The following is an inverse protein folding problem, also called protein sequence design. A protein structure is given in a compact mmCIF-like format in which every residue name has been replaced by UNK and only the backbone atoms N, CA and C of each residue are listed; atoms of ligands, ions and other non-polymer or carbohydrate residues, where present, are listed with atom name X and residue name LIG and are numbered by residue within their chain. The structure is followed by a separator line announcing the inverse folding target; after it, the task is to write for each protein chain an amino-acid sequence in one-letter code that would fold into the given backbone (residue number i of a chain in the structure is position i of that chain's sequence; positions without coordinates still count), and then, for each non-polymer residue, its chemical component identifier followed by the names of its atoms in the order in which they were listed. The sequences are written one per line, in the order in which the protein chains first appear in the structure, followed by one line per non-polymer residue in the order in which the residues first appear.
data_IF_617581959097
#
_entry.id   IF_617581959097
#
_cell.length_a   1.000
_cell.length_b   1.000
_cell.length_c   1.000
_cell.angle_alpha   90.00
_cell.angle_beta   90.00
_cell.angle_gamma   90.00
#
_symmetry.space_group_name_H-M   'P 1'
#
loop_
_entity.id
_entity.type
_entity.pdbx_description
1 polymer ?
#
# COMPACT_ATOMS: atom_id res chain seq x y z
N UNK A 1 -12.95 32.89 59.04
CA UNK A 1 -13.60 31.23 58.48
C UNK A 1 -14.21 32.44 56.58
N UNK A 2 -13.62 33.12 56.35
CA UNK A 2 -14.49 33.79 55.25
C UNK A 2 -13.27 33.79 53.75
N UNK A 3 -11.95 33.54 54.33
CA UNK A 3 -10.37 33.37 53.50
C UNK A 3 -10.24 32.15 53.37
N UNK A 4 -10.62 31.13 53.55
CA UNK A 4 -10.42 29.61 53.84
C UNK A 4 -11.35 29.13 52.30
N UNK A 5 -12.44 29.40 51.97
CA UNK A 5 -13.59 29.36 51.32
C UNK A 5 -12.88 29.72 49.89
N UNK A 6 -12.38 30.74 49.33
CA UNK A 6 -12.28 31.38 48.23
C UNK A 6 -10.76 30.77 47.75
N UNK A 7 -10.22 30.15 48.42
CA UNK A 7 -8.87 28.93 48.11
C UNK A 7 -9.28 28.19 47.66
N UNK A 8 -9.98 27.30 47.98
CA UNK A 8 -10.87 25.89 47.74
C UNK A 8 -11.28 26.28 46.35
N UNK A 9 -11.53 26.85 45.27
CA UNK A 9 -12.63 26.97 44.53
C UNK A 9 -11.93 27.18 43.18
N UNK A 10 -10.47 26.99 43.60
CA UNK A 10 -9.60 27.45 42.66
C UNK A 10 -8.62 26.44 41.95
N UNK A 11 -8.97 25.43 42.75
CA UNK A 11 -8.12 24.27 42.58
C UNK A 11 -9.02 23.13 41.40
N UNK A 12 -10.11 23.52 41.21
CA UNK A 12 -10.77 22.61 40.37
C UNK A 12 -11.11 23.00 39.22
N UNK A 13 -10.21 23.66 38.82
CA UNK A 13 -10.52 24.47 37.68
C UNK A 13 -9.24 23.76 36.38
N UNK A 14 -8.15 23.17 36.89
CA UNK A 14 -7.08 22.73 36.45
C UNK A 14 -6.95 21.34 36.12
N UNK A 15 -8.22 20.30 35.57
CA UNK A 15 -8.44 19.40 35.04
C UNK A 15 -8.38 19.23 33.59
N UNK A 16 -7.27 19.55 33.04
CA UNK A 16 -6.40 19.74 31.77
C UNK A 16 -7.69 18.71 30.66
N UNK A 17 -7.52 19.30 29.71
CA UNK A 17 -8.04 18.72 28.65
C UNK A 17 -6.73 17.65 27.80
N UNK A 18 -6.83 16.50 28.39
CA UNK A 18 -5.91 15.67 27.64
C UNK A 18 -6.75 15.71 26.26
N UNK A 19 -6.62 16.56 25.19
CA UNK A 19 -6.68 16.49 23.91
C UNK A 19 -5.69 15.05 23.45
N UNK A 20 -6.61 13.98 23.60
CA UNK A 20 -6.21 12.77 22.65
C UNK A 20 -6.05 13.07 21.58
N UNK A 21 -4.38 13.44 20.99
CA UNK A 21 -4.10 13.24 19.53
C UNK A 21 -4.45 11.87 19.42
N UNK A 22 -5.18 11.53 18.80
CA UNK A 22 -5.25 10.59 17.49
C UNK A 22 -4.52 10.62 16.60
N UNK A 23 -3.05 10.08 17.05
CA UNK A 23 -2.04 10.24 15.85
C UNK A 23 -2.87 9.24 14.91
N UNK A 24 -2.43 9.50 13.89
CA UNK A 24 -3.63 8.73 12.72
C UNK A 24 -2.23 7.72 12.03
N UNK A 25 -1.45 6.92 12.65
CA UNK A 25 -0.69 6.27 11.92
C UNK A 25 -1.54 5.24 11.08
N UNK A 26 -0.72 5.69 9.83
CA UNK A 26 -0.88 4.97 8.50
C UNK A 26 -0.51 3.51 9.13
N UNK A 27 -1.23 2.38 8.71
CA UNK A 27 -0.76 0.38 8.95
C UNK A 27 -0.39 0.55 7.94
N UNK A 28 0.43 -0.30 7.97
CA UNK A 28 1.43 -1.02 6.98
C UNK A 28 0.60 -1.58 5.63
N UNK A 29 -0.51 -2.03 6.27
CA UNK A 29 -1.25 -1.95 4.94
C UNK A 29 -1.98 -1.64 4.07
N UNK A 30 -2.63 -0.22 4.81
CA UNK A 30 -3.05 0.97 4.15
C UNK A 30 -1.96 1.50 3.12
N UNK A 31 -0.50 1.51 3.90
CA UNK A 31 0.90 2.03 3.12
C UNK A 31 0.94 1.18 1.73
N UNK A 32 1.07 -0.06 1.98
CA UNK A 32 0.97 -0.96 1.08
C UNK A 32 -0.10 -0.90 -0.06
N UNK A 33 -1.64 -0.28 0.07
CA UNK A 33 -1.93 -0.37 -0.71
C UNK A 33 -1.91 0.66 -1.65
N UNK A 34 -1.17 1.84 -0.91
CA UNK A 34 -0.83 3.45 -1.39
C UNK A 34 -0.36 2.95 -2.69
N UNK A 35 0.85 2.33 -2.13
CA UNK A 35 2.34 2.40 -3.29
C UNK A 35 1.80 1.50 -4.12
N UNK A 36 0.86 0.02 -3.39
CA UNK A 36 0.57 -0.54 -5.26
C UNK A 36 -0.60 0.25 -6.09
N UNK A 37 -1.67 1.43 -5.58
CA UNK A 37 -2.46 1.81 -6.64
C UNK A 37 -1.05 3.13 -7.22
N UNK A 38 -0.08 3.62 -5.89
CA UNK A 38 0.80 4.83 -6.57
C UNK A 38 2.21 4.65 -6.25
N UNK A 39 2.84 3.66 -6.63
CA UNK A 39 4.44 3.90 -6.10
C UNK A 39 5.51 5.10 -6.27
N UNK A 40 4.50 6.18 -7.17
CA UNK A 40 5.08 7.84 -7.36
C UNK A 40 5.78 7.13 -8.73
N UNK A 41 4.35 6.75 -9.71
CA UNK A 41 4.58 6.43 -10.90
C UNK A 41 3.29 5.18 -11.53
N UNK A 42 3.25 4.57 -12.81
CA UNK A 42 2.42 3.99 -13.21
C UNK A 42 1.98 3.09 -11.76
N UNK A 43 0.33 2.75 -11.72
CA UNK A 43 0.24 1.58 -10.30
C UNK A 43 0.56 0.31 -11.13
N UNK A 44 0.77 -0.64 -9.99
CA UNK A 44 0.69 -1.58 -10.14
C UNK A 44 -0.33 -2.86 -10.92
N UNK A 45 -1.44 -2.18 -9.95
CA UNK A 45 -2.75 -2.39 -10.20
C UNK A 45 -3.11 -2.02 -11.69
N UNK A 46 -2.43 -1.54 -12.44
CA UNK A 46 -2.50 -0.75 -13.92
C UNK A 46 -2.42 -2.49 -15.01
N UNK A 47 -1.50 -3.14 -14.35
CA UNK A 47 -0.74 -4.05 -15.51
C UNK A 47 -1.46 -5.35 -14.46
N UNK A 48 -1.50 -5.56 -13.19
CA UNK A 48 -1.71 -6.70 -12.45
C UNK A 48 -2.85 -7.57 -11.80
N UNK A 49 -3.35 -6.05 -12.14
CA UNK A 49 -4.88 -6.26 -11.52
C UNK A 49 -5.01 -5.78 -10.04
N UNK A 50 -6.46 -6.06 -9.74
CA UNK A 50 -7.00 -5.33 -8.45
C UNK A 50 -6.09 -6.13 -7.24
N UNK A 51 -6.04 -6.96 -7.52
CA UNK A 51 -5.87 -8.52 -6.42
C UNK A 51 -4.05 -8.82 -6.86
N UNK A 52 -3.15 -8.48 -7.98
CA UNK A 52 -2.25 -8.80 -8.54
C UNK A 52 -2.61 -10.15 -8.65
N UNK A 53 -3.83 -10.36 -9.44
CA UNK A 53 -3.71 -11.33 -10.25
C UNK A 53 -3.23 -11.52 -12.05
N UNK A 54 -2.94 -10.23 -12.05
CA UNK A 54 -2.73 -10.64 -13.39
C UNK A 54 -3.91 -10.11 -14.11
N UNK A 55 -3.46 -9.23 -15.52
CA UNK A 55 -4.41 -8.82 -16.15
C UNK A 55 -4.15 -8.55 -17.47
N UNK A 56 -4.82 -8.55 -18.90
CA UNK A 56 -4.69 -8.39 -20.37
C UNK A 56 -4.40 -6.21 -19.96
N UNK A 57 -3.20 -6.39 -20.66
CA UNK A 57 -2.98 -5.06 -20.75
C UNK A 57 -3.32 -3.91 -21.90
N UNK A 58 -2.84 -4.60 -23.35
CA UNK A 58 -3.08 -4.18 -24.66
C UNK A 58 -3.23 -5.82 -25.39
N UNK A 59 -3.23 -5.56 -26.46
CA UNK A 59 -3.11 -6.01 -27.99
C UNK A 59 -2.48 -5.61 -29.00
N UNK A 60 -2.08 -5.76 -29.53
CA UNK A 60 -1.02 -5.35 -30.75
C UNK A 60 -0.62 -5.96 -31.87
N UNK A 61 0.26 -5.77 -32.80
CA UNK A 61 0.44 -6.50 -34.09
C UNK A 61 2.05 -6.29 -34.14
N UNK A 62 2.45 -7.10 -33.71
CA UNK A 62 3.62 -7.31 -34.01
C UNK A 62 4.33 -8.88 -35.37
N UNK A 63 5.20 -8.15 -36.48
CA UNK A 63 5.32 -8.93 -37.62
C UNK A 63 4.40 -9.47 -38.21
N UNK A 64 3.10 -8.81 -38.64
CA UNK A 64 1.88 -9.21 -38.97
C UNK A 64 0.98 -10.32 -38.19
N UNK A 65 1.26 -10.59 -37.05
CA UNK A 65 0.89 -11.27 -36.10
C UNK A 65 -0.08 -10.85 -35.14
N UNK A 66 -1.39 -10.89 -34.46
CA UNK A 66 -1.36 -10.38 -33.03
C UNK A 66 -1.08 -10.86 -32.32
N UNK A 67 -0.53 -9.96 -31.15
CA UNK A 67 -0.06 -10.33 -29.79
C UNK A 67 -0.89 -9.69 -28.54
N UNK A 68 -0.99 -10.21 -27.61
CA UNK A 68 -1.39 -9.60 -26.29
C UNK A 68 -0.35 -9.29 -25.42
N UNK A 69 -0.32 -8.05 -24.79
CA UNK A 69 0.83 -7.97 -24.02
C UNK A 69 -0.15 -8.30 -22.47
N UNK A 70 0.62 -8.73 -21.69
CA UNK A 70 -0.15 -9.33 -20.65
C UNK A 70 0.71 -9.32 -19.10
N UNK A 71 0.02 -8.83 -18.11
CA UNK A 71 0.52 -8.62 -16.57
C UNK A 71 0.65 -9.69 -16.49
N UNK A 72 1.66 -10.06 -15.77
CA UNK A 72 1.71 -11.81 -15.15
C UNK A 72 0.98 -11.57 -13.55
N UNK A 73 0.37 -12.91 -13.23
CA UNK A 73 -0.01 -13.06 -11.96
C UNK A 73 1.29 -12.73 -10.76
N UNK A 74 1.24 -12.15 -9.68
CA UNK A 74 2.21 -11.58 -8.78
C UNK A 74 1.93 -12.09 -7.64
N UNK A 75 0.47 -11.95 -7.17
CA UNK A 75 -0.34 -12.79 -5.40
C UNK A 75 0.06 -14.13 -4.77
N UNK A 76 0.93 -15.03 -6.50
CA UNK A 76 1.56 -16.42 -5.73
C UNK A 76 2.96 -16.44 -5.85
N UNK A 77 3.32 -15.39 -5.44
CA UNK A 77 4.87 -15.11 -5.52
C UNK A 77 5.41 -15.01 -4.03
N UNK A 78 6.37 -15.74 -3.76
CA UNK A 78 7.46 -15.39 -2.71
C UNK A 78 7.99 -14.08 -2.46
N UNK A 79 7.96 -13.95 -1.48
CA UNK A 79 8.62 -12.23 -1.11
C UNK A 79 10.17 -12.17 -1.52
N UNK A 80 10.91 -13.36 -1.67
CA UNK A 80 11.91 -12.89 -2.45
C UNK A 80 12.36 -12.77 -4.12
N UNK A 81 11.09 -13.48 -4.59
CA UNK A 81 10.39 -13.40 -5.89
C UNK A 81 10.31 -12.42 -6.38
N UNK A 82 9.14 -11.32 -5.32
CA UNK A 82 8.61 -10.28 -5.83
C UNK A 82 9.57 -9.10 -5.31
N UNK A 83 10.47 -9.22 -4.38
CA UNK A 83 11.69 -8.07 -4.29
C UNK A 83 12.75 -8.16 -5.44
N UNK A 84 12.87 -9.86 -5.95
CA UNK A 84 14.19 -9.44 -7.11
C UNK A 84 13.17 -9.25 -8.20
N UNK A 85 12.12 -8.97 -8.59
CA UNK A 85 11.25 -9.16 -9.95
C UNK A 85 11.22 -7.34 -9.92
N UNK A 86 11.29 -6.60 -9.05
CA UNK A 86 11.46 -5.37 -8.48
C UNK A 86 12.62 -4.54 -8.84
N UNK A 87 13.85 -5.36 -8.36
CA UNK A 87 15.32 -4.99 -8.52
C UNK A 87 15.86 -5.04 -10.22
N UNK A 88 15.21 -6.03 -11.08
CA UNK A 88 15.12 -6.13 -12.32
C UNK A 88 14.98 -5.49 -13.31
N UNK A 89 15.56 -4.74 -14.27
CA UNK A 89 15.22 -4.01 -15.40
C UNK A 89 14.08 -5.20 -16.04
N UNK A 90 12.91 -4.85 -16.66
CA UNK A 90 12.17 -5.50 -17.55
C UNK A 90 11.84 -4.20 -18.83
N UNK A 91 11.48 -5.06 -19.53
CA UNK A 91 11.07 -4.47 -21.27
C UNK A 91 10.10 -3.49 -21.40
N UNK A 92 8.94 -4.25 -20.21
CA UNK A 92 7.92 -3.41 -20.20
C UNK A 92 7.32 -2.39 -18.92
N UNK A 93 7.63 -3.54 -18.37
CA UNK A 93 7.36 -3.43 -16.53
C UNK A 93 8.26 -2.01 -16.26
N UNK A 94 7.90 -0.45 -15.87
CA UNK A 94 8.58 0.37 -15.39
C UNK A 94 9.74 0.16 -14.14
N UNK A 95 10.29 1.06 -14.32
CA UNK A 95 11.51 0.66 -12.95
C UNK A 95 10.88 1.67 -12.07
N UNK A 96 11.03 1.06 -10.85
CA UNK A 96 10.76 1.72 -9.68
C UNK A 96 11.31 1.87 -8.20
N UNK A 97 11.71 3.19 -7.71
CA UNK A 97 12.51 3.33 -6.76
C UNK A 97 12.02 3.59 -5.56
N UNK A 98 11.74 2.04 -4.74
CA UNK A 98 10.87 1.73 -3.63
C UNK A 98 12.31 1.44 -2.76
N UNK A 99 12.01 2.03 -1.17
CA UNK A 99 12.67 0.99 -0.18
C UNK A 99 12.25 -0.19 -0.06
N UNK A 100 12.96 -0.82 0.37
CA UNK A 100 12.89 -2.27 0.85
C UNK A 100 11.69 -2.48 1.94
N UNK A 101 11.53 -1.08 2.94
CA UNK A 101 10.29 -1.41 3.78
C UNK A 101 9.05 -1.04 2.81
N UNK A 102 9.08 -0.25 2.10
CA UNK A 102 8.00 -0.22 0.99
C UNK A 102 7.47 -1.41 -0.19
N UNK A 103 8.55 -2.38 -0.31
CA UNK A 103 8.55 -3.14 -1.17
C UNK A 103 7.78 -4.15 -0.45
N UNK A 104 8.06 -4.54 1.03
CA UNK A 104 7.41 -5.43 2.19
C UNK A 104 6.31 -5.19 2.36
N UNK A 105 5.97 -3.65 2.58
CA UNK A 105 4.35 -3.10 2.70
C UNK A 105 3.15 -3.52 1.68
N UNK A 106 4.00 -3.20 0.18
CA UNK A 106 3.22 -3.38 -0.79
C UNK A 106 3.03 -5.30 -1.19
N UNK A 107 3.95 -6.28 -0.34
CA UNK A 107 4.08 -7.22 -0.61
C UNK A 107 3.01 -7.92 0.49
N UNK A 108 3.32 -6.93 2.03
CA UNK A 108 2.38 -7.54 2.91
C UNK A 108 0.64 -7.41 2.27
N UNK A 109 0.27 -6.08 1.88
CA UNK A 109 -1.12 -5.65 1.15
C UNK A 109 -1.41 -6.53 -0.14
N UNK A 110 -0.84 -7.36 -0.75
CA UNK A 110 -1.27 -8.20 -1.71
C UNK A 110 -1.23 -9.91 -0.75
N UNK A 111 -0.58 -9.84 0.37
CA UNK A 111 -1.11 -11.14 1.01
C UNK A 111 -2.24 -11.22 1.56
N UNK A 112 -2.41 -10.10 1.72
CA UNK A 112 -3.73 -9.51 2.81
C UNK A 112 -5.32 -9.57 2.14
N UNK A 113 -4.83 -9.74 0.91
CA UNK A 113 -6.15 -9.34 0.05
C UNK A 113 -7.04 -10.84 0.09
N UNK A 114 -8.19 -10.88 -0.14
CA UNK A 114 -8.63 -12.09 -0.14
C UNK A 114 -8.67 -12.59 -1.98
N UNK A 115 -8.13 -13.80 -2.09
CA UNK A 115 -7.88 -13.72 -3.67
C UNK A 115 -9.55 -14.38 -4.09
N UNK A 116 -9.88 -13.62 -5.25
CA UNK A 116 -10.89 -14.62 -6.38
C UNK A 116 -10.38 -15.98 -6.06
N UNK A 117 -11.73 -16.46 -5.50
CA UNK A 117 -11.93 -18.35 -5.68
C UNK A 117 -11.99 -18.54 -6.92
N UNK A 118 -10.96 -19.03 -7.80
CA UNK A 118 -10.72 -20.01 -9.09
C UNK A 118 -11.86 -21.03 -9.19
N UNK A 119 -12.76 -21.04 -9.41
CA UNK A 119 -14.21 -21.31 -9.86
C UNK A 119 -13.70 -22.30 -11.24
#
# INVERSE_FOLDING_TARGET
MQKVFKTFLIILSSFGFLANAEESFITTLEYGKMLYTNPRGIGCVECHGRFGEGQQIANYIHKRKGKTLQGPRINNLSFREFENALQKTKKVMPKYYLTSSEIEAIYKYLESIEKPQEH
#
